data_IF_708430811441
#
_entry.id   IF_708430811441
#
_cell.length_a   1.000
_cell.length_b   1.000
_cell.length_c   1.000
_cell.angle_alpha   90.00
_cell.angle_beta   90.00
_cell.angle_gamma   90.00
#
_symmetry.space_group_name_H-M   'P 1'
#
loop_
_entity.id
_entity.type
_entity.pdbx_description
1 polymer ?
#
# COMPACT_ATOMS: atom_id res chain seq x y z
N UNK A 1 3.34 45.56 37.66
CA UNK A 1 3.57 44.85 36.74
C UNK A 1 2.52 43.54 36.44
N UNK A 2 2.58 43.78 34.84
CA UNK A 2 2.15 43.20 33.71
C UNK A 2 2.45 42.03 33.66
N UNK A 3 2.28 40.21 33.69
CA UNK A 3 2.30 39.13 33.35
C UNK A 3 1.26 38.59 31.91
N UNK A 4 1.87 38.91 30.49
CA UNK A 4 1.73 38.72 29.87
C UNK A 4 1.60 37.09 29.51
N UNK A 5 0.48 36.22 29.86
CA UNK A 5 0.34 35.01 29.60
C UNK A 5 0.25 34.83 28.23
N UNK A 6 1.02 34.24 26.93
CA UNK A 6 1.43 33.81 25.96
C UNK A 6 1.18 32.68 25.98
N UNK A 7 -0.11 32.41 26.56
CA UNK A 7 -1.07 31.27 26.27
C UNK A 7 -0.86 30.34 24.37
N UNK A 8 0.41 29.77 23.95
CA UNK A 8 1.14 29.27 22.63
C UNK A 8 -0.02 27.96 22.56
N UNK A 9 -1.26 28.53 22.24
CA UNK A 9 -2.53 27.16 21.52
C UNK A 9 -1.36 26.60 20.59
N UNK A 10 -0.78 25.37 21.00
CA UNK A 10 -0.21 24.27 20.02
C UNK A 10 -1.40 23.94 19.66
N UNK A 11 -2.62 23.91 18.73
CA UNK A 11 -3.17 23.23 17.68
C UNK A 11 -2.32 21.46 17.56
N UNK A 12 -2.66 20.69 18.26
CA UNK A 12 -2.14 19.56 18.11
C UNK A 12 -2.72 19.46 17.06
N UNK A 13 -2.56 19.23 15.48
CA UNK A 13 -2.83 18.47 14.31
C UNK A 13 -3.70 17.04 15.04
N UNK A 14 -5.16 17.06 15.30
CA UNK A 14 -5.53 15.58 15.34
C UNK A 14 -4.92 14.60 14.36
N UNK A 15 -4.60 13.57 14.82
CA UNK A 15 -4.81 12.83 13.61
C UNK A 15 -5.61 12.65 12.60
N UNK A 16 -5.88 12.94 11.37
CA UNK A 16 -6.43 13.43 11.14
C UNK A 16 -7.27 11.82 10.21
N UNK A 17 -8.25 11.91 10.97
CA UNK A 17 -9.15 10.55 10.51
C UNK A 17 -8.77 10.33 9.20
N UNK A 18 -8.17 8.49 9.06
CA UNK A 18 -7.94 8.25 7.55
C UNK A 18 -9.20 8.44 6.80
N UNK A 19 -10.20 8.54 7.06
CA UNK A 19 -11.37 8.51 7.24
C UNK A 19 -11.88 9.88 6.24
N UNK A 20 -11.53 11.02 7.07
CA UNK A 20 -11.44 12.57 6.40
C UNK A 20 -10.61 12.87 4.67
N UNK A 21 -9.64 11.95 5.08
CA UNK A 21 -8.74 12.13 3.87
C UNK A 21 -9.51 11.55 2.94
N UNK A 22 -10.26 10.21 3.06
CA UNK A 22 -11.20 8.93 2.17
C UNK A 22 -12.05 9.88 1.51
N UNK A 23 -12.87 10.70 2.42
CA UNK A 23 -13.84 12.02 1.90
C UNK A 23 -13.12 12.62 1.43
N UNK A 24 -12.60 13.54 1.51
CA UNK A 24 -11.57 14.27 0.15
C UNK A 24 -10.77 13.92 -1.10
N UNK A 25 -10.82 12.47 -0.91
CA UNK A 25 -10.40 12.05 -1.95
C UNK A 25 -11.68 11.65 -3.15
N UNK A 26 -12.56 11.39 -2.75
CA UNK A 26 -13.87 11.14 -2.52
C UNK A 26 -14.70 12.46 -3.07
N UNK A 27 -14.60 13.12 -2.69
CA UNK A 27 -14.85 14.27 -3.35
C UNK A 27 -13.87 15.36 -3.88
N UNK A 28 -12.65 14.81 -4.58
CA UNK A 28 -11.67 15.24 -5.97
C UNK A 28 -10.91 16.52 -5.09
N UNK A 29 -11.13 16.52 -3.93
CA UNK A 29 -10.11 17.62 -3.12
C UNK A 29 -8.43 16.80 -3.05
N UNK A 30 -7.54 15.89 -3.73
CA UNK A 30 -6.77 15.20 -3.33
C UNK A 30 -5.37 15.97 -3.14
N UNK A 31 -5.22 17.47 -3.34
CA UNK A 31 -4.35 18.25 -2.64
C UNK A 31 -4.18 18.31 -1.34
N UNK A 32 -5.59 18.56 -0.52
CA UNK A 32 -6.12 18.55 0.78
C UNK A 32 -6.48 16.88 1.71
N UNK A 33 -6.13 15.96 0.62
CA UNK A 33 -6.45 14.86 1.06
C UNK A 33 -5.02 13.91 1.26
N UNK A 34 -3.93 15.07 0.29
CA UNK A 34 -2.86 14.37 0.42
C UNK A 34 -1.96 14.91 1.73
N UNK A 35 -2.06 16.58 2.28
CA UNK A 35 -1.92 17.24 3.31
C UNK A 35 -2.04 16.32 5.09
N UNK A 36 -3.75 15.69 4.72
CA UNK A 36 -4.15 15.11 5.74
C UNK A 36 -3.47 13.36 5.73
N UNK A 37 -3.25 13.04 4.59
CA UNK A 37 -2.77 11.74 4.79
C UNK A 37 -1.10 11.55 5.00
N UNK A 38 -0.27 12.79 4.88
CA UNK A 38 0.81 12.75 5.18
C UNK A 38 1.61 12.71 6.33
N UNK A 39 1.26 13.18 7.56
CA UNK A 39 1.82 12.45 8.56
C UNK A 39 1.41 11.66 9.39
N UNK A 40 0.45 10.77 8.98
CA UNK A 40 -0.24 9.45 8.93
C UNK A 40 0.81 8.27 8.24
N UNK A 41 1.31 8.67 7.33
CA UNK A 41 2.14 7.96 6.27
C UNK A 41 3.47 8.19 6.88
N UNK A 42 3.79 9.33 7.05
CA UNK A 42 5.53 9.08 7.21
C UNK A 42 5.85 8.85 9.07
N UNK A 43 4.91 8.43 9.37
CA UNK A 43 4.24 8.19 11.01
C UNK A 43 4.32 6.39 10.96
N UNK A 44 4.25 5.50 9.62
CA UNK A 44 4.29 4.21 9.23
C UNK A 44 2.96 3.70 9.24
N UNK A 45 1.97 4.77 9.19
CA UNK A 45 1.05 4.06 8.84
C UNK A 45 0.39 3.15 7.78
N UNK A 46 -0.21 2.29 7.92
CA UNK A 46 -0.12 1.19 6.78
C UNK A 46 -1.24 1.84 5.76
N UNK A 47 -2.34 2.03 6.03
CA UNK A 47 -3.92 2.63 5.30
C UNK A 47 -3.16 3.75 4.91
N UNK A 48 -2.88 4.79 5.56
CA UNK A 48 -2.29 6.03 4.85
C UNK A 48 -0.87 6.33 3.65
N UNK A 49 -0.14 5.26 3.90
CA UNK A 49 0.87 4.93 2.63
C UNK A 49 0.63 4.16 2.18
N UNK A 50 -0.52 3.22 1.97
CA UNK A 50 -1.61 2.30 0.75
C UNK A 50 -2.45 3.88 -0.33
N UNK A 51 -2.88 4.32 0.57
CA UNK A 51 -3.27 5.75 -0.32
C UNK A 51 -2.85 7.09 -1.06
N UNK A 52 -1.52 7.46 -0.18
CA UNK A 52 -0.10 7.98 -0.77
C UNK A 52 0.16 7.49 -1.92
N UNK A 53 0.39 5.87 -2.08
CA UNK A 53 0.20 4.85 -3.46
C UNK A 53 -0.18 5.14 -4.08
N UNK A 54 -1.67 5.30 -4.25
CA UNK A 54 -3.03 5.56 -5.02
C UNK A 54 -2.78 6.92 -5.78
N UNK A 55 -2.42 7.45 -4.84
CA UNK A 55 -2.31 9.19 -5.31
C UNK A 55 -1.12 9.40 -6.40
N UNK A 56 0.50 8.47 -6.30
CA UNK A 56 1.37 8.24 -7.10
C UNK A 56 0.46 7.64 -8.57
N UNK A 57 0.27 6.33 -7.89
CA UNK A 57 -0.23 5.67 -9.57
C UNK A 57 -1.36 6.25 -9.92
N UNK A 58 -2.21 7.22 -9.63
CA UNK A 58 -2.62 7.66 -10.60
C UNK A 58 -2.52 9.32 -10.74
N UNK A 59 -2.15 9.60 -10.31
CA UNK A 59 -1.80 11.26 -10.06
C UNK A 59 -2.74 12.26 -9.89
N UNK A 60 -3.06 11.64 -8.38
CA UNK A 60 -4.21 12.23 -7.82
C UNK A 60 -3.48 13.08 -6.91
N UNK A 61 -3.50 14.74 -6.87
CA UNK A 61 -3.34 15.78 -6.87
C UNK A 61 -1.45 15.84 -6.45
N UNK A 62 -0.89 14.96 -7.13
CA UNK A 62 0.86 14.83 -7.36
C UNK A 62 1.07 14.47 -8.82
N UNK A 63 2.34 14.77 -9.37
CA UNK A 63 2.48 13.97 -10.74
C UNK A 63 2.62 12.36 -10.66
N UNK A 64 1.68 12.05 -11.51
CA UNK A 64 1.74 10.34 -11.37
C UNK A 64 3.38 9.92 -11.75
N UNK A 65 3.67 9.30 -10.69
CA UNK A 65 5.02 8.24 -10.40
C UNK A 65 4.56 6.96 -9.72
N UNK A 66 4.89 6.27 -10.82
CA UNK A 66 5.06 4.62 -10.73
C UNK A 66 6.16 3.97 -10.00
N UNK A 67 7.27 4.49 -9.77
CA UNK A 67 8.46 3.90 -8.67
C UNK A 67 7.86 4.78 -7.34
N UNK A 68 7.75 5.93 -7.27
CA UNK A 68 7.24 6.16 -5.97
C UNK A 68 5.90 5.20 -5.58
N UNK A 69 4.83 5.28 -6.33
CA UNK A 69 3.93 4.39 -6.19
C UNK A 69 4.03 2.99 -5.29
N UNK A 70 5.05 2.28 -6.14
CA UNK A 70 5.72 1.41 -5.75
C UNK A 70 6.21 1.42 -5.12
N UNK A 71 7.31 1.77 -4.37
CA UNK A 71 7.87 2.19 -3.28
C UNK A 71 7.03 2.64 -1.60
N UNK A 72 5.82 3.56 -1.98
CA UNK A 72 4.82 3.61 -0.90
C UNK A 72 3.76 2.49 -0.86
N UNK A 73 3.16 1.52 -1.59
CA UNK A 73 2.76 -0.03 -1.62
C UNK A 73 3.56 -0.71 -1.06
N UNK A 74 4.95 -0.97 -1.23
CA UNK A 74 5.79 -2.33 -0.86
C UNK A 74 6.01 -1.43 0.43
N UNK A 75 5.57 -0.67 1.40
CA UNK A 75 5.94 0.10 2.34
C UNK A 75 4.70 -0.37 3.75
N UNK A 76 3.65 -0.33 2.89
CA UNK A 76 2.34 -0.52 3.41
C UNK A 76 2.20 -1.99 3.35
N UNK A 77 2.58 -2.86 2.41
CA UNK A 77 1.97 -4.08 1.89
C UNK A 77 3.30 -4.92 2.64
N UNK A 78 4.39 -4.59 2.89
CA UNK A 78 5.30 -4.91 4.19
C UNK A 78 5.00 -5.02 5.84
N UNK A 79 3.67 -4.29 5.87
CA UNK A 79 3.45 -4.55 7.01
C UNK A 79 1.73 -5.30 7.21
N UNK A 80 1.61 -5.69 5.83
CA UNK A 80 0.63 -6.49 6.20
C UNK A 80 -0.67 -6.07 5.60
N UNK A 81 -0.49 -4.65 5.11
CA UNK A 81 -1.80 -4.31 3.98
C UNK A 81 -2.09 -4.55 3.13
N UNK A 82 -3.24 -5.48 2.90
CA UNK A 82 -3.98 -6.57 2.03
C UNK A 82 -3.86 -6.00 0.38
N UNK A 83 -5.24 -4.62 0.45
CA UNK A 83 -5.09 -3.71 -0.43
C UNK A 83 -3.60 -3.08 -1.15
N UNK A 84 -2.55 -3.30 -0.61
CA UNK A 84 -1.16 -2.36 -1.33
C UNK A 84 -0.43 -4.12 -1.49
N UNK A 85 -0.30 -4.82 -0.78
CA UNK A 85 -0.10 -6.46 -1.25
C UNK A 85 -0.13 -6.95 -2.35
N UNK A 86 -1.71 -6.64 -3.17
CA UNK A 86 -1.86 -6.93 -4.20
C UNK A 86 -1.47 -5.90 -5.57
N UNK A 87 -1.56 -4.50 -4.70
CA UNK A 87 -0.62 -3.52 -5.00
C UNK A 87 0.29 -3.75 -5.95
N UNK A 88 1.35 -3.92 -5.13
CA UNK A 88 2.83 -5.00 -5.44
C UNK A 88 2.70 -5.91 -6.39
N UNK A 89 1.61 -7.18 -5.52
CA UNK A 89 1.09 -8.16 -7.23
C UNK A 89 1.11 -7.36 -8.16
N UNK A 90 0.33 -6.87 -8.56
CA UNK A 90 0.15 -6.22 -10.01
C UNK A 90 1.49 -5.30 -10.64
N UNK A 91 2.43 -4.67 -9.95
CA UNK A 91 3.15 -3.86 -10.46
C UNK A 91 3.93 -5.19 -11.08
N UNK A 92 4.29 -6.22 -9.94
CA UNK A 92 5.37 -7.29 -10.75
C UNK A 92 4.66 -8.05 -11.56
N UNK A 93 3.20 -8.24 -11.77
CA UNK A 93 1.96 -8.82 -12.73
C UNK A 93 2.84 -8.07 -14.48
N UNK A 94 2.52 -6.68 -14.04
CA UNK A 94 2.63 -6.35 -15.33
C UNK A 94 4.26 -5.63 -15.68
N UNK A 95 4.55 -5.70 -14.85
CA UNK A 95 6.43 -5.15 -14.78
C UNK A 95 6.59 -3.63 -14.78
N UNK A 96 5.32 -3.15 -14.61
CA UNK A 96 5.44 -1.47 -14.53
C UNK A 96 6.38 -0.76 -13.61
N UNK A 97 7.29 0.08 -14.58
CA UNK A 97 8.24 0.76 -13.47
C UNK A 97 9.71 -0.34 -12.95
N UNK A 98 9.50 -1.47 -13.59
CA UNK A 98 10.66 -2.89 -13.84
C UNK A 98 11.33 -2.89 -14.78
N UNK A 99 12.34 -3.58 -15.09
CA UNK A 99 13.21 -4.05 -15.96
C UNK A 99 12.17 -5.06 -16.83
N UNK A 100 11.87 -5.92 -16.36
CA UNK A 100 10.51 -6.77 -16.63
C UNK A 100 9.38 -7.49 -15.55
N UNK A 101 8.29 -8.02 -16.10
CA UNK A 101 7.22 -8.91 -14.94
C UNK A 101 8.33 -10.16 -14.36
N UNK A 102 7.92 -10.26 -12.92
CA UNK A 102 7.94 -11.33 -12.32
C UNK A 102 6.64 -12.30 -11.54
N UNK A 103 6.06 -13.02 -12.07
CA UNK A 103 5.12 -13.78 -11.82
C UNK A 103 5.51 -14.33 -11.01
N UNK A 104 6.46 -14.86 -10.31
CA UNK A 104 7.18 -15.62 -9.22
C UNK A 104 6.37 -14.56 -7.79
N UNK A 105 6.79 -13.18 -7.90
CA UNK A 105 6.72 -12.31 -7.03
C UNK A 105 5.42 -11.66 -6.73
N UNK A 106 4.59 -12.12 -8.52
CA UNK A 106 3.36 -11.49 -8.43
C UNK A 106 2.18 -12.22 -7.59
N UNK A 107 2.44 -13.34 -7.69
CA UNK A 107 1.86 -15.14 -7.09
C UNK A 107 2.05 -14.47 -5.74
N UNK A 108 3.46 -14.76 -5.28
CA UNK A 108 3.49 -14.54 -4.03
C UNK A 108 2.95 -13.15 -3.32
N UNK A 109 2.56 -12.32 -3.55
CA UNK A 109 2.02 -10.74 -2.83
C UNK A 109 0.43 -10.95 -3.20
N UNK A 110 0.00 -11.62 -4.21
CA UNK A 110 -1.38 -11.98 -4.35
C UNK A 110 -1.87 -13.02 -3.18
N UNK A 111 -1.17 -14.08 -2.84
CA UNK A 111 -1.31 -14.83 -1.98
C UNK A 111 -1.42 -14.49 -0.38
N UNK A 112 -0.23 -13.57 -0.49
CA UNK A 112 0.05 -13.25 0.77
C UNK A 112 -1.32 -11.80 1.23
N UNK A 113 -1.95 -10.95 0.02
CA UNK A 113 -3.05 -10.40 0.09
C UNK A 113 -4.09 -11.11 0.70
N UNK A 114 -4.69 -12.28 -0.09
CA UNK A 114 -5.65 -12.81 0.21
C UNK A 114 -5.54 -13.68 1.64
N UNK A 115 -4.44 -13.75 2.18
CA UNK A 115 -3.71 -14.81 3.34
C UNK A 115 -4.70 -13.11 4.54
N UNK A 116 -3.92 -12.04 4.20
CA UNK A 116 -4.29 -10.76 4.56
C UNK A 116 -5.67 -10.40 4.89
N UNK A 117 -6.21 -10.82 3.88
CA UNK A 117 -8.37 -10.76 3.91
C UNK A 117 -8.91 -9.84 2.51
N UNK A 118 -7.80 -9.78 1.93
CA UNK A 118 -8.06 -9.16 -0.09
C UNK A 118 -8.98 -10.52 -0.37
N UNK A 119 -10.22 -10.27 -0.36
CA UNK A 119 -11.05 -11.20 -1.59
C UNK A 119 -10.30 -11.76 -3.23
N UNK A 120 -10.13 -10.27 -3.87
CA UNK A 120 -10.30 -9.96 -4.73
C UNK A 120 -8.76 -10.56 -4.91
N UNK A 121 -7.75 -10.33 -4.56
CA UNK A 121 -6.38 -10.87 -4.51
C UNK A 121 -6.51 -12.46 -4.55
N UNK A 122 -7.64 -13.20 -4.34
CA UNK A 122 -7.24 -14.54 -4.73
C UNK A 122 -7.85 -15.18 -6.08
N UNK A 123 -8.38 -13.74 -7.05
CA UNK A 123 -8.99 -13.95 -8.52
C UNK A 123 -7.55 -13.64 -9.28
N UNK A 124 -6.87 -12.88 -8.42
CA UNK A 124 -5.74 -12.23 -9.26
C UNK A 124 -4.68 -13.26 -9.33
N UNK A 125 -4.57 -13.99 -8.05
CA UNK A 125 -3.65 -15.26 -7.81
C UNK A 125 -4.27 -16.81 -9.51
N UNK A 126 -5.58 -16.66 -9.25
CA UNK A 126 -5.83 -17.55 -10.43
C UNK A 126 -5.52 -17.00 -11.36
N UNK A 127 -5.68 -15.89 -11.94
CA UNK A 127 -5.30 -15.53 -13.12
C UNK A 127 -3.68 -15.23 -13.41
N UNK A 128 -2.79 -15.14 -12.77
CA UNK A 128 -1.69 -15.68 -12.35
C UNK A 128 -0.86 -17.01 -12.84
N UNK A 129 -1.17 -18.02 -12.39
CA UNK A 129 -1.16 -18.56 -12.26
C UNK A 129 -0.86 -19.96 -13.17
N UNK A 130 -1.92 -19.46 -14.37
CA UNK A 130 -2.45 -19.97 -15.64
C UNK A 130 -1.07 -19.31 -16.46
N UNK A 131 -0.52 -18.43 -16.17
CA UNK A 131 0.99 -17.95 -16.40
C UNK A 131 2.14 -18.92 -16.50
N UNK A 132 1.75 -18.85 -15.48
CA UNK A 132 3.09 -19.81 -14.78
C UNK A 132 3.79 -20.92 -14.70
N UNK A 133 4.90 -21.39 -14.86
CA UNK A 133 5.11 -23.25 -15.26
C UNK A 133 5.24 -23.52 -13.97
N UNK A 134 5.47 -25.22 -13.72
CA UNK A 134 5.34 -25.10 -12.36
C UNK A 134 6.18 -25.27 -11.57
N UNK A 135 7.65 -24.79 -12.29
CA UNK A 135 8.69 -24.62 -11.10
C UNK A 135 8.83 -23.38 -10.97
N UNK A 136 7.89 -22.86 -11.91
CA UNK A 136 7.49 -21.15 -10.96
C UNK A 136 6.63 -20.94 -9.94
N UNK A 137 5.34 -21.96 -9.99
CA UNK A 137 4.78 -22.23 -8.52
C UNK A 137 5.61 -22.38 -7.98
N UNK A 138 6.06 -23.45 -7.65
CA UNK A 138 6.98 -24.11 -6.29
C UNK A 138 8.12 -23.12 -5.69
N UNK A 139 8.46 -22.10 -6.86
CA UNK A 139 9.43 -21.22 -5.99
C UNK A 139 8.14 -20.05 -5.19
N UNK A 140 7.06 -19.62 -5.97
CA UNK A 140 6.14 -18.92 -5.28
C UNK A 140 5.88 -19.53 -4.21
N UNK A 141 5.57 -20.73 -3.33
CA UNK A 141 5.08 -21.23 -2.33
C UNK A 141 6.26 -21.14 -1.42
N UNK A 142 7.48 -21.43 -2.06
CA UNK A 142 8.52 -21.79 -0.63
C UNK A 142 8.68 -19.89 -0.23
N UNK A 143 8.40 -18.83 -1.47
CA UNK A 143 8.38 -17.13 -1.00
C UNK A 143 7.33 -17.32 0.00
N UNK A 144 6.68 -17.74 -0.03
CA UNK A 144 4.92 -17.34 0.10
C UNK A 144 5.55 -18.30 1.91
N UNK A 145 5.91 -18.86 2.05
CA UNK A 145 6.14 -19.70 2.96
C UNK A 145 6.66 -19.05 4.29
N UNK A 146 8.09 -18.55 3.69
CA UNK A 146 9.21 -17.94 3.94
C UNK A 146 8.47 -16.38 4.77
N UNK A 147 7.37 -15.93 3.80
CA UNK A 147 7.02 -14.36 4.14
C UNK A 147 5.82 -14.53 5.02
N UNK A 148 5.09 -15.79 5.07
CA UNK A 148 3.52 -15.40 5.40
C UNK A 148 4.02 -15.98 7.29
N UNK A 149 4.90 -16.28 7.61
CA UNK A 149 5.65 -16.70 8.72
C UNK A 149 6.14 -15.05 9.83
N UNK A 150 6.13 -14.18 8.49
CA UNK A 150 6.99 -13.21 9.54
C UNK A 150 5.49 -12.61 9.36
N UNK A 151 5.12 -12.08 8.21
CA UNK A 151 3.88 -10.87 8.01
C UNK A 151 2.41 -11.78 8.68
N UNK A 152 2.51 -12.56 9.07
CA UNK A 152 1.00 -13.11 9.34
C UNK A 152 1.02 -14.35 10.55
N UNK A 153 1.96 -14.62 11.51
CA UNK A 153 2.46 -15.10 12.78
C UNK A 153 0.69 -16.17 13.35
N UNK A 154 0.14 -15.81 13.16
CA UNK A 154 -1.19 -15.79 13.85
C UNK A 154 -1.98 -16.12 12.65
N UNK A 155 -1.76 -16.26 11.55
CA UNK A 155 -3.16 -17.39 10.36
C UNK A 155 -2.22 -18.35 9.51
#
# INVERSE_FOLDING_TARGET
MKYLAFALLLATPTLADIEDARDLMEAGQFAQAREALWPAARSGNADAEELIGVMYALGLGVDRDEIRAFEWYLRAAMKGHPGAQSGVGWYYEVGLGMPASDLIRAYMWYALSAIGGDPDAAISQEEVVKKMTRAQIVKAHELIDDYKVWMYPFR
#
